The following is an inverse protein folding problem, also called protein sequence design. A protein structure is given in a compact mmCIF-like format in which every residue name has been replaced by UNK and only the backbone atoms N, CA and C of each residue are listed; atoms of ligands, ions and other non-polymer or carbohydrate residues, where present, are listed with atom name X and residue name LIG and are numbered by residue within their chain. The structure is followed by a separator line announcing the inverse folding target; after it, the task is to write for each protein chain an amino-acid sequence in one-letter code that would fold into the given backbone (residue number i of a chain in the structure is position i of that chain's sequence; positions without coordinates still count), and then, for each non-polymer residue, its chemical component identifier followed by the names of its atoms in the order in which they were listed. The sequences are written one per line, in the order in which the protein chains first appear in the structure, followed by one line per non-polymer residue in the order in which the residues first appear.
data_IF_031300420472
#
_entry.id   IF_031300420472
#
_cell.length_a   1.000
_cell.length_b   1.000
_cell.length_c   1.000
_cell.angle_alpha   90.00
_cell.angle_beta   90.00
_cell.angle_gamma   90.00
#
_symmetry.space_group_name_H-M   'P 1'
#
loop_
_entity.id
_entity.type
_entity.pdbx_description
1 polymer ?
#
# COMPACT_ATOMS: atom_id res chain seq x y z
N UNK A 1 -22.03 21.23 -25.51
CA UNK A 1 -21.47 19.92 -25.49
C UNK A 1 -21.57 19.18 -23.70
N UNK A 2 -22.29 18.82 -22.84
CA UNK A 2 -21.72 17.94 -22.20
C UNK A 2 -20.64 17.01 -21.95
N UNK A 3 -19.67 17.97 -21.18
CA UNK A 3 -18.37 17.24 -20.44
C UNK A 3 -18.51 15.27 -20.40
N UNK A 4 -18.18 14.78 -21.19
CA UNK A 4 -18.37 13.01 -20.61
C UNK A 4 -17.08 13.12 -20.23
N UNK A 5 -17.16 13.93 -18.69
CA UNK A 5 -15.72 13.03 -17.44
C UNK A 5 -16.53 11.56 -17.34
N UNK A 6 -15.82 10.73 -17.66
CA UNK A 6 -16.32 9.31 -17.02
C UNK A 6 -16.45 9.30 -15.71
N UNK A 7 -17.19 8.73 -14.85
CA UNK A 7 -17.09 9.26 -13.50
C UNK A 7 -16.47 7.94 -12.98
N UNK A 8 -15.19 8.27 -12.22
CA UNK A 8 -14.18 7.52 -12.08
C UNK A 8 -14.50 6.22 -11.18
N UNK A 9 -16.38 6.40 -10.50
CA UNK A 9 -16.89 5.58 -9.58
C UNK A 9 -17.86 5.08 -10.34
N UNK A 10 -17.75 4.83 -11.67
CA UNK A 10 -18.22 3.50 -12.45
C UNK A 10 -18.16 2.14 -12.18
N UNK A 11 -19.23 2.18 -11.65
CA UNK A 11 -18.28 0.42 -10.85
C UNK A 11 -18.96 -0.68 -11.38
N UNK A 12 -18.39 -1.19 -12.28
CA UNK A 12 -17.71 -2.10 -12.23
C UNK A 12 -17.03 -3.15 -11.80
N UNK A 13 -18.01 -3.45 -10.79
CA UNK A 13 -17.61 -4.42 -10.05
C UNK A 13 -17.22 -5.46 -10.52
N UNK A 14 -15.83 -6.17 -9.78
CA UNK A 14 -14.99 -7.34 -10.84
C UNK A 14 -16.10 -8.70 -10.56
N UNK A 15 -16.74 -9.15 -10.99
CA UNK A 15 -17.56 -10.01 -11.09
C UNK A 15 -16.53 -11.73 -9.88
N UNK A 16 -15.29 -11.74 -9.64
CA UNK A 16 -14.65 -12.71 -8.98
C UNK A 16 -14.55 -12.45 -7.56
N UNK A 17 -15.05 -10.88 -7.25
CA UNK A 17 -15.22 -10.57 -5.77
C UNK A 17 -16.71 -11.02 -4.55
N UNK A 18 -17.17 -11.81 -5.69
CA UNK A 18 -18.41 -12.58 -5.14
C UNK A 18 -17.65 -13.70 -4.48
N UNK A 19 -16.78 -14.15 -4.96
CA UNK A 19 -16.27 -15.27 -4.71
C UNK A 19 -15.58 -15.71 -3.68
N UNK A 20 -14.55 -14.19 -3.12
CA UNK A 20 -14.15 -14.08 -1.87
C UNK A 20 -14.53 -14.10 -0.59
N UNK A 21 -14.02 -14.95 -0.04
CA UNK A 21 -14.94 -15.15 1.35
C UNK A 21 -14.80 -13.17 2.11
N UNK A 22 -16.39 -13.16 3.00
CA UNK A 22 -16.35 -12.31 3.78
C UNK A 22 -15.60 -12.31 4.36
N UNK A 23 -15.06 -12.45 5.23
CA UNK A 23 -13.72 -12.19 5.93
C UNK A 23 -12.44 -11.50 5.42
N UNK A 24 -12.24 -12.74 4.26
CA UNK A 24 -10.67 -11.99 3.45
C UNK A 24 -11.53 -10.39 3.21
N UNK A 25 -12.13 -10.44 2.57
CA UNK A 25 -12.52 -9.12 1.98
C UNK A 25 -12.25 -7.92 2.69
N UNK A 26 -12.90 -8.21 4.53
CA UNK A 26 -12.76 -7.46 5.40
C UNK A 26 -11.10 -7.08 5.74
N UNK A 27 -10.36 -8.03 6.15
CA UNK A 27 -9.09 -7.88 6.20
C UNK A 27 -8.45 -7.44 4.93
N UNK A 28 -8.43 -7.67 4.15
CA UNK A 28 -7.96 -6.77 3.14
C UNK A 28 -8.15 -5.12 2.55
N UNK A 29 -9.46 -5.13 2.80
CA UNK A 29 -10.33 -3.90 3.20
C UNK A 29 -9.42 -2.93 3.79
N UNK A 30 -9.48 -3.31 5.42
CA UNK A 30 -8.37 -2.81 6.59
C UNK A 30 -6.77 -2.87 6.12
N UNK A 31 -6.40 -3.77 5.37
CA UNK A 31 -5.17 -2.67 4.70
C UNK A 31 -5.31 -2.05 3.54
N UNK A 32 -6.36 -1.81 2.92
CA UNK A 32 -6.18 -0.70 1.84
C UNK A 32 -6.45 0.55 2.35
N UNK A 33 -7.49 0.63 3.96
CA UNK A 33 -7.96 1.85 4.01
C UNK A 33 -6.57 2.36 5.46
N UNK A 34 -5.70 1.16 5.29
CA UNK A 34 -4.62 1.44 6.39
C UNK A 34 -3.56 2.50 5.61
N UNK A 35 -3.59 2.43 4.44
CA UNK A 35 -3.06 2.92 3.32
C UNK A 35 -3.58 4.08 2.98
N UNK A 36 -4.87 3.76 2.63
CA UNK A 36 -5.56 5.25 2.05
C UNK A 36 -5.71 5.84 3.19
N UNK A 37 -4.70 7.34 3.50
CA UNK A 37 -5.16 8.49 4.76
C UNK A 37 -5.43 9.65 4.80
N UNK A 38 -5.88 10.22 3.33
CA UNK A 38 -6.87 11.15 3.03
C UNK A 38 -8.64 10.56 3.09
N UNK A 39 -8.88 9.44 2.50
CA UNK A 39 -9.65 8.84 2.73
C UNK A 39 -10.73 8.85 1.51
N UNK A 40 -9.91 9.18 0.26
CA UNK A 40 -10.74 9.64 -0.62
C UNK A 40 -11.10 8.03 -1.58
N UNK A 41 -10.71 7.00 -1.25
CA UNK A 41 -11.00 5.84 -1.36
C UNK A 41 -9.77 5.05 -2.15
N UNK A 42 -8.71 5.95 -2.30
CA UNK A 42 -7.63 5.57 -2.82
C UNK A 42 -6.06 5.32 -2.19
N UNK A 43 -5.23 4.47 -2.19
CA UNK A 43 -3.95 4.52 -1.74
C UNK A 43 -2.82 5.09 -2.85
N UNK A 44 -2.72 6.39 -2.99
CA UNK A 44 -2.19 7.17 -4.47
C UNK A 44 -0.20 7.47 -3.19
N UNK A 45 0.23 8.31 -4.00
CA UNK A 45 1.67 8.64 -3.89
C UNK A 45 1.55 8.90 -3.01
N UNK A 46 1.35 10.58 -2.37
CA UNK A 46 1.24 10.81 -1.21
C UNK A 46 0.98 10.56 -0.07
N UNK A 47 -0.21 9.33 0.12
CA UNK A 47 -0.05 8.57 0.74
C UNK A 47 1.01 7.57 1.18
N UNK A 48 1.58 7.14 -0.09
CA UNK A 48 2.61 6.16 0.39
C UNK A 48 4.02 7.01 0.83
N UNK A 49 3.91 8.36 0.64
CA UNK A 49 5.36 8.93 1.05
C UNK A 49 4.37 9.56 2.65
N UNK A 50 3.68 10.00 3.23
CA UNK A 50 3.22 10.09 4.63
C UNK A 50 3.26 9.02 5.21
N UNK A 51 3.01 8.02 4.42
CA UNK A 51 3.58 6.78 5.47
C UNK A 51 4.60 6.63 5.52
N UNK A 52 5.53 6.84 4.62
CA UNK A 52 6.89 6.68 4.88
C UNK A 52 7.80 7.56 5.93
N UNK A 53 6.89 8.83 6.03
CA UNK A 53 7.33 9.97 6.94
C UNK A 53 6.65 9.46 8.42
N UNK A 54 5.55 8.86 8.11
CA UNK A 54 5.55 8.26 9.82
C UNK A 54 6.33 7.25 10.63
N UNK A 55 7.00 6.08 9.81
CA UNK A 55 8.12 5.34 9.60
C UNK A 55 8.70 5.77 10.30
N UNK A 56 9.36 7.22 9.80
CA UNK A 56 10.72 7.78 10.31
C UNK A 56 10.76 7.96 11.74
N UNK A 57 9.37 9.05 11.47
CA UNK A 57 9.12 9.23 12.74
C UNK A 57 8.87 8.34 13.89
N UNK A 58 8.32 7.34 13.49
CA UNK A 58 7.97 6.13 14.41
C UNK A 58 9.47 5.43 15.09
N UNK A 59 9.73 4.83 14.17
CA UNK A 59 11.71 4.83 14.14
C UNK A 59 12.62 5.50 14.51
N UNK A 60 12.13 6.81 15.11
CA UNK A 60 13.73 7.87 15.30
C UNK A 60 14.64 8.36 14.42
N UNK A 61 13.89 7.88 13.28
CA UNK A 61 14.91 8.00 12.33
C UNK A 61 15.96 9.14 11.61
N UNK A 62 17.07 9.59 11.25
CA UNK A 62 17.61 10.91 10.61
C UNK A 62 18.43 10.64 9.86
N UNK A 63 18.94 11.55 8.92
CA UNK A 63 19.78 11.81 8.12
C UNK A 63 19.77 10.47 7.06
N UNK A 64 20.41 10.02 6.46
CA UNK A 64 20.86 9.14 5.53
C UNK A 64 19.79 7.66 5.42
N UNK A 65 19.31 7.09 6.54
CA UNK A 65 18.98 6.44 7.15
C UNK A 65 17.27 7.14 6.55
N UNK A 66 16.56 8.01 7.15
CA UNK A 66 15.68 8.64 6.61
C UNK A 66 15.19 8.70 5.22
N UNK A 67 16.55 9.35 4.59
CA UNK A 67 16.76 9.37 3.58
C UNK A 67 16.23 8.08 2.75
N UNK A 68 17.29 6.69 2.83
CA UNK A 68 17.11 5.74 2.12
C UNK A 68 15.34 5.07 2.30
N UNK A 69 14.55 5.21 3.54
CA UNK A 69 13.36 5.20 3.40
C UNK A 69 12.09 5.49 2.10
N UNK A 70 13.06 6.68 2.22
CA UNK A 70 11.56 7.69 0.99
C UNK A 70 11.88 6.91 -0.14
N UNK A 71 13.45 7.00 -0.46
CA UNK A 71 13.68 6.10 -1.39
C UNK A 71 13.18 5.00 -1.56
N UNK A 72 13.30 3.81 -0.76
CA UNK A 72 12.55 3.28 -0.71
C UNK A 72 10.84 3.12 -1.04
N UNK A 73 10.48 3.55 -0.36
CA UNK A 73 8.81 3.72 -0.57
C UNK A 73 8.71 4.48 -1.72
N UNK A 74 9.27 5.66 -2.22
CA UNK A 74 9.18 6.30 -3.59
C UNK A 74 9.32 5.18 -4.61
N UNK A 75 10.69 4.45 -4.25
CA UNK A 75 10.49 3.24 -5.86
C UNK A 75 10.12 2.12 -5.79
N UNK A 76 8.91 1.37 -4.40
CA UNK A 76 8.08 0.92 -4.71
C UNK A 76 6.67 1.27 -5.00
N UNK A 77 6.37 2.54 -4.70
CA UNK A 77 5.29 3.20 -5.39
C UNK A 77 5.59 3.52 -6.35
N UNK A 78 6.32 3.99 -7.28
CA UNK A 78 6.71 3.95 -9.07
C UNK A 78 6.20 2.37 -9.69
N UNK A 79 7.16 1.71 -8.64
CA UNK A 79 7.06 0.56 -9.88
C UNK A 79 5.53 -0.55 -9.69
N UNK A 80 4.32 -0.12 -8.71
CA UNK A 80 3.55 -0.43 -8.20
C UNK A 80 2.40 0.78 -9.10
N UNK A 81 2.73 1.26 -9.37
CA UNK A 81 1.99 2.53 -10.24
C UNK A 81 1.50 1.80 -11.72
N UNK A 82 0.31 2.23 -11.94
CA UNK A 82 -0.18 1.94 -13.92
C UNK A 82 0.13 3.21 -14.28
N UNK A 83 0.60 4.27 -13.81
CA UNK A 83 1.41 5.20 -14.48
C UNK A 83 2.76 5.62 -13.58
N UNK A 84 3.80 4.99 -13.75
CA UNK A 84 5.51 5.10 -13.23
C UNK A 84 5.77 6.54 -13.28
N UNK A 85 5.68 7.56 -14.24
CA UNK A 85 6.19 8.79 -14.78
C UNK A 85 4.91 9.61 -13.82
N UNK A 86 4.21 9.63 -14.01
CA UNK A 86 2.97 10.45 -12.76
C UNK A 86 3.25 10.22 -11.34
N UNK A 87 3.89 9.24 -10.79
CA UNK A 87 3.43 8.27 -9.32
C UNK A 87 1.79 8.03 -9.24
N UNK A 88 1.50 8.33 -10.38
CA UNK A 88 -0.09 8.45 -9.82
C UNK A 88 -0.38 6.47 -10.66
N UNK A 89 -0.48 6.03 -9.09
CA UNK A 89 -0.97 4.58 -8.96
C UNK A 89 -2.50 4.70 -9.24
N UNK A 90 -2.78 4.56 -10.65
CA UNK A 90 -4.28 4.75 -11.12
C UNK A 90 -5.27 3.98 -10.34
N UNK A 91 -6.14 4.86 -9.20
CA UNK A 91 -7.05 4.83 -8.77
C UNK A 91 -7.87 2.77 -9.34
N UNK A 92 -6.95 1.91 -9.04
CA UNK A 92 -7.72 0.33 -9.28
C UNK A 92 -9.24 0.63 -8.22
N UNK A 93 -10.23 0.42 -8.87
CA UNK A 93 -11.67 0.76 -7.79
C UNK A 93 -10.89 -0.23 -6.47
N UNK A 94 -11.52 0.16 -5.22
CA UNK A 94 -11.06 -1.12 -4.07
C UNK A 94 -11.42 -2.46 -4.48
N UNK A 95 -12.78 -2.31 -5.20
CA UNK A 95 -13.18 -4.07 -5.55
C UNK A 95 -11.50 -4.58 -6.25
N UNK A 96 -11.12 -3.91 -7.62
CA UNK A 96 -9.40 -4.61 -8.60
C UNK A 96 -8.36 -4.84 -7.25
N UNK A 97 -8.68 -3.85 -6.50
CA UNK A 97 -7.11 -4.44 -5.42
C UNK A 97 -7.87 -5.47 -4.51
N UNK A 98 -8.94 -5.08 -3.82
CA UNK A 98 -8.87 -6.94 -3.40
C UNK A 98 -8.88 -7.47 -4.04
N UNK A 99 -9.05 -8.00 -5.13
CA UNK A 99 -9.03 -9.20 -6.20
C UNK A 99 -7.59 -9.09 -6.30
N UNK A 100 -7.29 -8.27 -6.47
CA UNK A 100 -5.48 -8.36 -6.79
C UNK A 100 -5.11 -8.97 -5.86
N UNK A 101 -5.01 -8.61 -4.73
CA UNK A 101 -4.56 -8.85 -2.91
C UNK A 101 -5.45 -10.73 -3.00
N UNK A 102 -6.38 -10.74 -3.40
CA UNK A 102 -6.86 -12.23 -3.43
C UNK A 102 -6.10 -13.05 -4.32
N UNK A 103 -5.40 -12.86 -5.86
CA UNK A 103 -4.88 -13.64 -6.66
C UNK A 103 -3.57 -13.53 -5.80
N UNK A 104 -3.21 -11.94 -5.37
CA UNK A 104 -1.56 -12.66 -4.21
C UNK A 104 -1.15 -13.69 -3.63
N UNK A 105 -2.06 -13.99 -3.05
CA UNK A 105 -2.31 -14.72 -2.32
C UNK A 105 -1.40 -16.32 -2.60
N UNK A 106 -1.76 -16.89 -3.34
CA UNK A 106 -1.96 -18.08 -4.22
C UNK A 106 -1.00 -17.71 -5.40
N UNK A 107 0.13 -16.73 -5.62
CA UNK A 107 1.38 -16.13 -6.59
C UNK A 107 2.40 -15.78 -5.46
N UNK A 108 3.23 -16.95 -5.48
CA UNK A 108 4.63 -16.64 -4.49
C UNK A 108 5.38 -15.28 -5.43
N UNK A 109 5.43 -14.74 -6.34
CA UNK A 109 6.04 -13.42 -6.89
C UNK A 109 5.80 -12.39 -6.31
N UNK A 110 3.95 -12.62 -6.18
CA UNK A 110 3.31 -11.32 -5.73
C UNK A 110 3.33 -11.52 -4.19
N UNK A 111 3.62 -12.59 -3.66
CA UNK A 111 3.70 -12.53 -2.32
C UNK A 111 4.63 -12.32 -1.62
N UNK A 112 5.79 -12.31 -2.64
CA UNK A 112 7.05 -11.75 -2.30
C UNK A 112 7.56 -10.42 -2.44
N UNK A 113 7.07 -9.71 -3.27
CA UNK A 113 6.88 -8.20 -3.32
C UNK A 113 5.95 -7.53 -2.01
N UNK A 114 5.01 -8.72 -1.77
CA UNK A 114 4.01 -7.68 -0.37
C UNK A 114 5.17 -7.88 0.79
N UNK A 115 5.71 -9.23 0.90
CA UNK A 115 6.77 -9.23 2.27
C UNK A 115 7.69 -8.76 2.51
N UNK A 116 8.82 -8.17 0.96
CA UNK A 116 9.80 -7.54 1.43
C UNK A 116 8.95 -5.96 1.59
N UNK A 117 7.95 -5.64 1.55
CA UNK A 117 7.21 -4.50 2.12
C UNK A 117 7.45 -4.34 3.40
N UNK A 118 6.62 -5.28 3.74
CA UNK A 118 6.41 -6.03 5.21
C UNK A 118 7.74 -5.69 6.06
N UNK A 119 9.02 -6.21 5.43
CA UNK A 119 10.24 -6.47 5.91
C UNK A 119 10.76 -5.33 6.14
N UNK A 120 11.05 -4.01 5.05
CA UNK A 120 11.24 -3.15 5.71
C UNK A 120 10.77 -2.18 6.68
N UNK A 121 9.38 -1.93 6.46
CA UNK A 121 8.65 -1.75 7.89
C UNK A 121 9.09 -2.21 8.75
N UNK A 122 9.46 -3.50 9.09
CA UNK A 122 9.70 -4.21 10.78
C UNK A 122 10.90 -3.89 10.65
N UNK A 123 12.09 -3.76 10.03
CA UNK A 123 13.42 -3.02 10.18
C UNK A 123 13.57 -1.58 10.24
N UNK A 124 12.40 -0.75 10.30
CA UNK A 124 12.54 0.52 10.80
C UNK A 124 11.66 0.65 12.37
N UNK A 125 11.22 -0.22 12.36
CA UNK A 125 10.25 0.08 13.62
C UNK A 125 11.23 -0.87 14.79
N UNK A 126 12.11 -1.77 14.61
CA UNK A 126 13.21 -2.29 15.15
C UNK A 126 14.14 -1.35 15.12
N UNK A 127 14.27 -0.64 16.10
CA UNK A 127 15.20 0.53 16.16
C UNK A 127 16.89 0.07 16.82
N UNK A 128 16.15 -0.80 17.78
CA UNK A 128 17.79 -1.14 17.94
C UNK A 128 18.37 -2.47 17.58
N UNK A 129 17.53 -2.49 16.18
CA UNK A 129 17.98 -3.59 15.19
C UNK A 129 18.26 -5.23 15.90
N UNK A 130 17.65 -5.79 16.87
CA UNK A 130 17.39 -7.06 17.79
C UNK A 130 17.03 -8.12 16.52
N UNK A 131 16.24 -7.86 16.05
CA UNK A 131 15.62 -9.03 15.06
C UNK A 131 14.18 -9.11 15.76
N UNK A 132 13.75 -8.77 16.96
CA UNK A 132 12.30 -8.99 16.87
C UNK A 132 12.27 -7.07 17.90
N UNK A 133 10.65 -6.94 18.15
CA UNK A 133 9.77 -5.41 18.24
C UNK A 133 9.87 -6.42 19.87
N UNK A 134 10.32 -4.60 20.53
CA UNK A 134 9.66 -4.90 21.88
C UNK A 134 8.24 -3.85 21.97
N UNK A 135 7.61 -4.15 23.19
CA UNK A 135 6.31 -4.24 23.34
C UNK A 135 5.90 -2.93 23.12
N UNK A 136 7.04 -1.88 23.37
CA UNK A 136 7.50 -0.07 22.96
C UNK A 136 7.28 0.18 21.31
N UNK A 137 7.94 -0.34 20.77
CA UNK A 137 7.95 -0.49 19.56
C UNK A 137 6.87 -1.43 18.75
N UNK A 138 6.09 -2.04 19.25
CA UNK A 138 5.13 -2.77 18.41
C UNK A 138 3.59 -1.93 18.56
#
# INVERSE_FOLDING_TARGET
MADKREDPCDNKQVPEIRQIPNLWLRKAATIIFAWDLDKDGYAGYDDTMNTAERFIRAGDMNGKSADNVIEFFRDYTKRKSDNPVEGIVKARSLSEQLVGLWRAKSDPVALKSLFQIYIHMFQIIDVNAKGYLTFDEY
#
